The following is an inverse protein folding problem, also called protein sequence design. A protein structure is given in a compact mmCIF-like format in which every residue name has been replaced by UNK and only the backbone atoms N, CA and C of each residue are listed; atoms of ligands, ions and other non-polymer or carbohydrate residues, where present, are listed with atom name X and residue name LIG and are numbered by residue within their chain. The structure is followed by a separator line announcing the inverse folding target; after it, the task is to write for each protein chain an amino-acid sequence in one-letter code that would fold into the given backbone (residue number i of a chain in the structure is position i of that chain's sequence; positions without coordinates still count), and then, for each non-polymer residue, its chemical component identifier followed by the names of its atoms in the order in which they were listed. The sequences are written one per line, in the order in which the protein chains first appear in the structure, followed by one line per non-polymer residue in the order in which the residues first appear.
data_IF_512386848027
#
_entry.id   IF_512386848027
#
_cell.length_a   1.000
_cell.length_b   1.000
_cell.length_c   1.000
_cell.angle_alpha   90.00
_cell.angle_beta   90.00
_cell.angle_gamma   90.00
#
_symmetry.space_group_name_H-M   'P 1'
#
loop_
_entity.id
_entity.type
_entity.pdbx_description
1 polymer ?
#
# COMPACT_ATOMS: atom_id res chain seq x y z
N UNK A 1 14.99 -29.68 33.29
CA UNK A 1 14.20 -31.18 32.53
C UNK A 1 12.68 -30.22 32.21
N UNK A 2 12.18 -29.37 32.68
CA UNK A 2 10.96 -28.89 32.53
C UNK A 2 10.80 -28.04 31.05
N UNK A 3 12.15 -27.76 30.23
CA UNK A 3 11.74 -26.97 28.78
C UNK A 3 11.82 -27.67 27.76
N UNK A 4 11.91 -28.84 28.19
CA UNK A 4 11.96 -30.59 26.60
C UNK A 4 10.63 -30.53 26.57
N UNK A 5 10.06 -30.01 27.53
CA UNK A 5 8.48 -30.92 27.88
C UNK A 5 7.13 -29.51 27.08
N UNK A 6 7.75 -28.18 27.06
CA UNK A 6 7.16 -27.44 26.30
C UNK A 6 7.47 -27.67 24.79
N UNK A 7 8.59 -27.60 24.60
CA UNK A 7 9.24 -27.66 22.77
C UNK A 7 7.84 -28.17 22.06
N UNK A 8 7.27 -28.88 22.07
CA UNK A 8 6.08 -29.74 21.18
C UNK A 8 4.90 -28.84 21.15
N UNK A 9 4.51 -28.39 22.50
CA UNK A 9 3.19 -27.45 22.55
C UNK A 9 3.77 -25.70 21.82
N UNK A 10 4.94 -25.72 22.00
CA UNK A 10 5.53 -24.73 20.95
C UNK A 10 5.39 -24.43 19.66
N UNK A 11 5.77 -25.90 19.36
CA UNK A 11 6.17 -26.10 17.88
C UNK A 11 4.50 -26.22 17.17
N UNK A 12 3.87 -26.91 17.93
CA UNK A 12 2.48 -26.94 17.73
C UNK A 12 1.89 -25.65 17.03
N UNK A 13 1.91 -24.59 18.09
CA UNK A 13 1.83 -23.50 18.58
C UNK A 13 1.79 -22.30 17.15
N UNK A 14 3.54 -22.54 16.73
CA UNK A 14 4.17 -21.37 16.06
C UNK A 14 4.71 -22.07 14.71
N UNK A 15 4.02 -23.44 14.71
CA UNK A 15 4.26 -24.36 13.06
C UNK A 15 2.95 -23.72 12.29
N UNK A 16 1.95 -23.45 12.59
CA UNK A 16 0.43 -23.12 12.01
C UNK A 16 0.62 -21.41 11.68
N UNK A 17 1.29 -20.76 12.96
CA UNK A 17 1.18 -19.28 12.45
C UNK A 17 2.64 -19.38 11.15
N UNK A 18 3.46 -19.67 11.33
CA UNK A 18 4.57 -19.81 10.04
C UNK A 18 4.06 -20.07 8.98
N UNK A 19 3.14 -21.23 9.05
CA UNK A 19 2.63 -21.38 7.19
C UNK A 19 2.18 -20.64 7.38
N UNK A 20 0.84 -19.84 8.02
CA UNK A 20 0.10 -18.51 7.66
C UNK A 20 0.87 -17.50 7.03
N UNK A 21 2.00 -17.11 7.96
CA UNK A 21 2.37 -16.23 7.40
C UNK A 21 3.55 -15.97 6.28
N UNK A 22 3.90 -17.75 5.76
CA UNK A 22 4.62 -18.00 4.18
C UNK A 22 3.13 -17.70 3.64
N UNK A 23 2.04 -18.39 3.67
CA UNK A 23 1.04 -17.81 2.46
C UNK A 23 0.80 -16.59 2.07
N UNK A 24 0.63 -15.77 3.36
CA UNK A 24 0.58 -14.55 3.19
C UNK A 24 1.52 -13.64 2.54
N UNK A 25 2.85 -14.51 2.00
CA UNK A 25 3.90 -14.25 1.30
C UNK A 25 5.14 -12.95 2.03
N UNK A 26 4.76 -13.63 3.85
CA UNK A 26 5.67 -12.82 4.70
C UNK A 26 7.31 -13.15 4.33
N UNK A 27 7.45 -14.17 3.50
CA UNK A 27 8.99 -14.08 3.05
C UNK A 27 9.30 -13.92 1.53
N UNK A 28 8.00 -13.51 1.00
CA UNK A 28 8.30 -12.76 -0.83
C UNK A 28 9.20 -11.95 -0.86
N UNK A 29 9.98 -12.08 -1.97
CA UNK A 29 11.35 -10.62 -2.16
C UNK A 29 10.58 -9.48 -2.65
N UNK A 30 10.86 -8.17 -1.81
CA UNK A 30 10.39 -6.97 -2.32
C UNK A 30 11.81 -6.95 -3.40
N UNK A 31 11.20 -6.70 -4.59
CA UNK A 31 11.67 -5.80 -5.75
C UNK A 31 11.70 -4.81 -5.95
N UNK A 32 13.26 -3.96 -6.35
CA UNK A 32 13.22 -2.80 -6.01
C UNK A 32 13.51 -2.05 -7.44
N UNK A 33 13.32 -1.19 -8.05
CA UNK A 33 13.62 -0.73 -8.87
C UNK A 33 13.37 0.88 -9.49
N UNK A 34 14.98 1.54 -9.52
CA UNK A 34 15.25 2.67 -9.85
C UNK A 34 14.78 3.21 -11.45
N UNK A 35 14.88 4.15 -11.23
CA UNK A 35 14.57 5.56 -12.53
C UNK A 35 13.35 4.72 -13.39
N UNK A 36 12.47 4.09 -12.81
CA UNK A 36 11.27 3.88 -13.45
C UNK A 36 10.25 5.40 -13.56
N UNK A 37 9.56 5.77 -14.77
CA UNK A 37 8.84 6.86 -15.03
C UNK A 37 7.66 6.02 -15.09
N UNK A 38 6.77 6.63 -13.88
CA UNK A 38 4.92 6.45 -13.46
C UNK A 38 4.28 7.30 -13.79
N UNK A 39 2.96 6.38 -13.71
CA UNK A 39 2.42 8.00 -13.99
C UNK A 39 1.66 8.46 -16.03
N UNK A 40 1.25 9.35 -16.17
CA UNK A 40 -0.33 9.92 -15.19
C UNK A 40 -1.12 9.56 -14.52
N UNK A 41 -1.17 9.26 -13.54
CA UNK A 41 -2.26 8.64 -13.06
C UNK A 41 -3.67 10.05 -12.61
N UNK A 42 -5.25 9.52 -12.80
CA UNK A 42 -6.06 10.52 -12.90
C UNK A 42 -6.98 9.43 -11.71
N UNK A 43 -6.88 10.02 -10.50
CA UNK A 43 -7.90 8.85 -9.30
C UNK A 43 -8.84 10.09 -8.86
N UNK A 44 -9.98 9.02 -8.40
CA UNK A 44 -10.78 9.68 -7.47
C UNK A 44 -10.47 9.27 -5.90
N UNK A 45 -10.88 10.35 -5.22
CA UNK A 45 -10.62 10.07 -4.12
C UNK A 45 -11.16 10.97 -2.96
N UNK A 46 -11.31 10.32 -1.49
CA UNK A 46 -11.80 11.16 -0.45
C UNK A 46 -10.09 11.43 0.60
N UNK A 47 -10.26 12.75 0.92
CA UNK A 47 -9.10 12.95 2.16
C UNK A 47 -9.15 12.33 3.66
N UNK A 48 -7.86 12.01 4.18
CA UNK A 48 -7.80 11.33 5.72
C UNK A 48 -6.86 12.26 6.25
N UNK A 49 -7.19 12.84 7.20
CA UNK A 49 -6.51 13.61 8.57
C UNK A 49 -6.34 13.10 9.36
N UNK A 50 -5.42 12.20 10.02
CA UNK A 50 -5.36 11.53 11.04
C UNK A 50 -4.61 10.18 10.74
N UNK A 51 -5.33 8.71 11.54
CA UNK A 51 -5.08 7.25 11.88
C UNK A 51 -5.18 6.96 10.24
N UNK A 52 -3.73 6.40 9.96
CA UNK A 52 -3.84 5.55 8.52
C UNK A 52 -4.38 4.61 8.53
N UNK A 53 -4.58 3.82 9.92
CA UNK A 53 -5.49 2.11 10.02
C UNK A 53 -6.90 2.38 9.18
N UNK A 54 -7.54 3.96 9.09
CA UNK A 54 -8.60 3.71 8.51
C UNK A 54 -9.07 4.65 7.10
N UNK A 55 -7.84 4.03 6.34
CA UNK A 55 -7.88 4.30 4.96
C UNK A 55 -8.08 2.98 4.45
N UNK A 56 -8.72 2.08 4.92
CA UNK A 56 -8.93 0.82 3.87
C UNK A 56 -11.03 1.16 4.33
N UNK A 57 -11.30 1.73 5.23
CA UNK A 57 -12.58 2.04 5.25
C UNK A 57 -12.87 3.17 4.55
N UNK A 58 -11.86 4.09 4.45
CA UNK A 58 -12.16 5.31 3.46
C UNK A 58 -12.10 4.96 2.13
N UNK A 59 -10.96 4.12 1.80
CA UNK A 59 -11.22 3.26 0.30
C UNK A 59 -12.67 2.32 -0.14
N UNK A 60 -12.93 1.81 0.50
CA UNK A 60 -14.50 1.16 0.57
C UNK A 60 -15.50 2.15 0.53
N UNK A 61 -15.34 3.03 0.99
CA UNK A 61 -16.28 4.28 0.64
C UNK A 61 -16.23 5.13 -0.27
N UNK A 62 -15.18 5.23 -0.89
CA UNK A 62 -14.74 5.59 -2.51
C UNK A 62 -15.21 4.79 -3.63
N UNK A 63 -15.37 3.62 -3.24
CA UNK A 63 -15.43 2.41 -4.06
C UNK A 63 -17.14 2.66 -4.14
N UNK A 64 -17.87 2.36 -3.29
CA UNK A 64 -19.54 2.62 -3.34
C UNK A 64 -19.79 4.07 -3.70
N UNK A 65 -19.64 5.15 -3.45
CA UNK A 65 -19.65 6.19 -4.14
C UNK A 65 -19.25 6.04 -5.71
N UNK A 66 -18.33 5.89 -6.29
CA UNK A 66 -18.13 5.51 -7.63
C UNK A 66 -18.82 4.47 -7.98
N UNK A 67 -19.36 3.54 -7.51
CA UNK A 67 -20.38 2.51 -8.13
C UNK A 67 -21.76 2.93 -7.98
N UNK A 68 -22.11 4.09 -7.17
CA UNK A 68 -23.60 4.83 -7.34
C UNK A 68 -23.31 5.84 -8.31
N UNK A 69 -22.88 6.22 -8.88
CA UNK A 69 -22.37 7.00 -9.99
C UNK A 69 -22.27 6.36 -11.11
N UNK A 70 -22.37 4.80 -11.40
CA UNK A 70 -22.09 3.78 -12.25
C UNK A 70 -20.38 3.97 -13.10
N UNK A 71 -20.14 4.33 -12.18
CA UNK A 71 -18.28 4.92 -12.59
C UNK A 71 -17.89 3.36 -12.17
N UNK A 72 -16.91 2.73 -13.14
CA UNK A 72 -16.15 1.60 -12.49
C UNK A 72 -15.10 1.58 -11.74
N UNK A 73 -14.52 1.84 -10.22
CA UNK A 73 -13.32 1.67 -10.09
C UNK A 73 -12.54 1.00 -10.59
N UNK A 74 -11.09 1.64 -11.16
CA UNK A 74 -9.90 1.04 -11.31
C UNK A 74 -9.13 0.54 -10.00
N UNK A 75 -7.68 0.61 -10.35
CA UNK A 75 -6.92 0.54 -9.10
C UNK A 75 -6.58 0.95 -8.12
N UNK A 76 -6.69 0.23 -6.94
CA UNK A 76 -6.88 1.20 -5.55
C UNK A 76 -5.53 1.91 -5.65
N UNK A 77 -5.68 3.12 -5.69
CA UNK A 77 -4.70 4.14 -5.25
C UNK A 77 -4.91 4.81 -3.61
N UNK A 78 -3.32 5.08 -3.03
CA UNK A 78 -3.49 5.62 -1.78
C UNK A 78 -2.13 6.75 -2.21
N UNK A 79 -2.07 7.94 -2.03
CA UNK A 79 -1.07 8.81 -1.61
C UNK A 79 -0.81 9.37 -0.26
N UNK A 80 0.03 9.00 -0.09
CA UNK A 80 0.30 9.15 1.82
C UNK A 80 1.15 10.84 1.49
N UNK A 81 0.84 11.79 1.79
CA UNK A 81 1.37 13.11 2.23
C UNK A 81 2.53 13.49 3.38
N UNK A 82 2.42 12.32 4.42
CA UNK A 82 2.88 12.34 5.87
C UNK A 82 4.22 11.16 5.48
N UNK A 83 5.28 11.46 6.44
CA UNK A 83 5.77 10.13 6.74
C UNK A 83 5.24 9.79 8.31
N UNK A 84 4.88 8.72 8.30
CA UNK A 84 4.41 8.02 9.81
C UNK A 84 5.23 8.01 11.16
N UNK A 85 6.83 7.92 10.64
CA UNK A 85 7.66 8.33 11.34
C UNK A 85 7.98 9.06 11.85
N UNK A 86 7.88 10.20 11.28
CA UNK A 86 8.34 11.45 11.63
C UNK A 86 7.12 12.81 12.30
N UNK A 87 5.95 12.55 11.56
CA UNK A 87 4.94 13.27 11.55
C UNK A 87 3.40 12.36 13.07
N UNK A 88 3.40 12.76 13.98
CA UNK A 88 2.17 12.65 14.60
C UNK A 88 0.47 12.20 13.78
N UNK A 89 0.40 11.32 14.29
CA UNK A 89 -0.79 10.61 14.14
C UNK A 89 -1.94 11.50 13.63
N UNK A 90 -2.26 12.52 14.52
CA UNK A 90 -3.40 13.20 14.23
C UNK A 90 -3.32 14.47 13.12
N UNK A 91 -1.64 14.46 13.06
CA UNK A 91 -1.39 15.65 11.50
C UNK A 91 -0.88 14.87 10.39
N UNK A 92 -1.19 13.36 10.37
CA UNK A 92 -0.95 12.85 9.09
C UNK A 92 -1.33 12.87 8.18
N UNK A 93 -1.46 12.88 6.69
CA UNK A 93 -2.83 13.40 5.27
C UNK A 93 -2.15 12.23 4.60
N UNK A 94 -3.20 11.82 4.36
CA UNK A 94 -3.39 11.05 3.04
C UNK A 94 -4.68 10.89 2.37
N UNK A 95 -4.58 10.55 0.56
CA UNK A 95 -5.89 10.82 0.00
C UNK A 95 -5.56 8.91 -0.79
N UNK A 96 -6.94 8.49 -0.35
CA UNK A 96 -7.25 7.43 -0.47
C UNK A 96 -8.88 7.01 -1.88
N UNK A 97 -8.09 6.09 -2.49
CA UNK A 97 -8.98 5.72 -3.68
C UNK A 97 -9.08 4.97 -5.04
N UNK A 98 -9.30 5.37 -6.03
CA UNK A 98 -9.00 4.30 -7.48
C UNK A 98 -9.18 5.33 -8.59
N UNK A 99 -7.86 4.69 -9.36
CA UNK A 99 -7.87 5.33 -10.66
C UNK A 99 -9.31 5.42 -11.47
N UNK A 100 -9.25 5.92 -12.05
CA UNK A 100 -10.14 6.43 -12.84
C UNK A 100 -9.82 6.89 -14.45
N UNK A 101 -10.83 6.82 -15.61
CA UNK A 101 -10.20 7.41 -16.69
C UNK A 101 -10.05 9.11 -16.75
N UNK A 102 -9.48 9.21 -17.34
CA UNK A 102 -9.36 10.96 -17.70
C UNK A 102 -10.33 11.83 -17.93
N UNK A 103 -10.95 12.71 -17.51
CA UNK A 103 -12.42 13.56 -18.02
C UNK A 103 -13.60 12.45 -17.08
N UNK A 104 -13.08 11.60 -16.44
CA UNK A 104 -14.54 11.55 -15.42
C UNK A 104 -14.51 12.55 -14.51
N UNK A 105 -15.62 12.87 -14.05
CA UNK A 105 -16.58 13.76 -13.27
C UNK A 105 -17.08 12.99 -12.32
N UNK A 106 -17.07 13.26 -10.81
CA UNK A 106 -17.80 12.77 -9.97
C UNK A 106 -18.32 14.06 -8.97
N UNK A 107 -19.53 13.22 -8.13
CA UNK A 107 -20.17 14.51 -7.32
C UNK A 107 -19.50 14.75 -5.81
N UNK A 108 -19.23 15.47 -5.39
CA UNK A 108 -19.50 15.22 -3.61
C UNK A 108 -19.82 14.66 -2.82
N UNK A 109 -19.01 13.84 -1.66
CA UNK A 109 -17.76 13.93 -1.50
C UNK A 109 -16.64 14.18 -2.12
N UNK A 110 -16.59 12.99 -3.33
CA UNK A 110 -15.34 12.51 -4.30
C UNK A 110 -14.62 13.89 -4.82
N UNK A 111 -13.44 14.19 -4.79
CA UNK A 111 -12.59 14.77 -5.38
C UNK A 111 -12.20 14.01 -6.77
N UNK A 112 -11.48 14.50 -7.56
CA UNK A 112 -10.27 14.21 -8.51
C UNK A 112 -9.29 14.78 -8.29
N UNK A 113 -8.11 13.87 -9.23
CA UNK A 113 -7.01 14.61 -8.35
C UNK A 113 -5.91 14.09 -9.51
N UNK A 114 -5.03 14.89 -10.09
CA UNK A 114 -4.12 14.10 -11.46
C UNK A 114 -2.53 14.22 -10.54
N UNK A 115 -1.55 13.32 -11.00
CA UNK A 115 -0.54 13.27 -10.56
C UNK A 115 0.38 12.95 -12.08
N UNK A 116 1.25 13.96 -12.53
CA UNK A 116 1.83 13.68 -13.78
C UNK A 116 2.86 12.57 -13.54
N UNK A 117 3.03 12.11 -14.82
CA UNK A 117 4.38 10.71 -14.95
C UNK A 117 5.90 11.68 -14.36
N UNK A 118 6.34 10.84 -13.94
CA UNK A 118 7.68 11.24 -13.22
C UNK A 118 8.11 9.90 -12.98
N UNK A 119 9.56 10.36 -12.51
CA UNK A 119 10.59 9.71 -12.25
C UNK A 119 10.25 9.05 -11.16
N UNK A 120 10.61 7.77 -10.27
CA UNK A 120 10.36 7.14 -9.03
C UNK A 120 10.80 5.63 -8.55
N UNK A 121 11.77 6.33 -7.45
CA UNK A 121 12.24 4.76 -7.30
C UNK A 121 11.17 3.59 -6.90
N UNK A 122 10.58 2.46 -7.37
CA UNK A 122 9.44 1.71 -6.96
C UNK A 122 9.84 -0.01 -6.32
N UNK A 123 9.13 -0.03 -5.09
CA UNK A 123 9.17 -1.68 -4.66
C UNK A 123 7.82 -2.30 -4.87
N UNK A 124 8.19 -3.42 -5.38
CA UNK A 124 6.81 -3.95 -5.35
C UNK A 124 7.16 -5.49 -4.50
N UNK A 125 5.88 -6.23 -4.41
CA UNK A 125 5.87 -6.76 -3.47
C UNK A 125 4.57 -7.59 -3.28
N UNK A 126 4.63 -9.36 -3.95
CA UNK A 126 3.59 -10.07 -3.63
C UNK A 126 3.34 -10.49 -2.22
N UNK A 127 2.11 -9.94 -1.73
CA UNK A 127 1.66 -9.99 -0.13
C UNK A 127 0.42 -9.58 0.03
N UNK A 128 0.27 -10.30 1.23
CA UNK A 128 -0.94 -9.87 1.82
C UNK A 128 -1.31 -8.61 2.37
N UNK A 129 -2.33 -7.61 2.08
CA UNK A 129 -2.75 -6.04 1.99
C UNK A 129 -2.28 -5.98 3.27
N UNK A 130 -2.35 -6.54 4.46
CA UNK A 130 -1.83 -6.01 6.08
C UNK A 130 -0.11 -6.26 5.89
N UNK A 131 0.41 -7.47 5.17
CA UNK A 131 1.94 -7.31 4.96
C UNK A 131 2.92 -6.28 4.13
N UNK A 132 2.08 -6.17 3.19
CA UNK A 132 2.51 -5.92 1.93
C UNK A 132 3.26 -4.71 1.94
N UNK A 133 2.95 -3.47 2.90
CA UNK A 133 3.22 -1.77 3.11
C UNK A 133 4.30 -2.19 3.85
N UNK A 134 4.48 -2.60 5.08
CA UNK A 134 5.33 -2.52 5.76
C UNK A 134 6.81 -3.36 5.76
N UNK A 135 6.45 -4.32 4.63
CA UNK A 135 7.57 -4.99 3.85
C UNK A 135 8.51 -3.78 2.97
N UNK A 136 7.68 -3.25 1.82
CA UNK A 136 7.81 -2.34 1.05
C UNK A 136 8.80 -1.40 1.47
N UNK A 137 7.91 -0.58 2.32
CA UNK A 137 8.59 0.51 3.15
C UNK A 137 10.00 -0.24 3.79
N UNK A 138 10.35 -0.53 4.33
CA UNK A 138 11.41 -1.44 5.17
C UNK A 138 12.82 -1.57 4.05
N UNK A 139 12.12 -2.18 2.51
CA UNK A 139 12.96 -2.19 1.70
C UNK A 139 13.57 -1.40 0.90
N UNK A 140 12.40 -0.59 0.40
CA UNK A 140 12.89 1.09 0.35
C UNK A 140 13.93 1.64 1.41
N UNK A 141 13.49 2.16 2.67
CA UNK A 141 14.04 2.42 3.68
C UNK A 141 15.32 2.35 3.82
N UNK A 142 16.11 1.04 3.85
CA UNK A 142 17.10 0.10 3.83
C UNK A 142 17.90 0.47 2.12
N UNK A 143 17.24 0.29 1.17
CA UNK A 143 17.62 0.81 -0.15
C UNK A 143 18.29 2.76 -0.08
N UNK A 144 17.54 3.47 -0.05
CA UNK A 144 17.44 4.22 0.57
C UNK A 144 18.85 5.25 1.61
N UNK A 145 18.74 4.64 2.47
CA UNK A 145 19.54 4.87 3.78
C UNK A 145 21.06 4.19 3.53
N UNK A 146 21.14 2.79 2.47
CA UNK A 146 22.24 2.90 1.89
C UNK A 146 23.18 3.55 0.99
N UNK A 147 22.51 4.69 0.71
CA UNK A 147 22.64 5.94 -0.36
C UNK A 147 22.69 7.21 0.52
N UNK A 148 22.55 7.33 1.92
CA UNK A 148 22.65 8.38 2.57
C UNK A 148 21.57 9.19 2.31
N UNK A 149 20.10 8.52 2.08
CA UNK A 149 18.62 9.25 1.34
C UNK A 149 18.07 8.80 2.41
N UNK A 150 16.66 9.45 2.52
CA UNK A 150 15.43 8.69 3.02
C UNK A 150 13.98 8.94 1.83
N UNK A 151 13.13 8.26 2.50
CA UNK A 151 11.72 8.38 1.88
C UNK A 151 11.53 9.66 1.98
N UNK A 152 11.40 10.46 0.15
CA UNK A 152 10.57 11.20 -0.20
C UNK A 152 9.05 11.42 0.16
N UNK A 153 8.61 11.90 0.83
CA UNK A 153 6.60 12.32 0.37
C UNK A 153 6.08 13.20 -0.92
N UNK A 154 5.00 13.36 -1.32
CA UNK A 154 4.43 12.02 -1.76
C UNK A 154 4.37 10.57 -1.65
N UNK A 155 4.40 9.93 -1.53
CA UNK A 155 4.65 8.29 -1.69
C UNK A 155 3.30 7.65 -2.37
N UNK A 156 3.23 7.18 -3.41
CA UNK A 156 1.94 6.57 -4.23
C UNK A 156 1.69 5.04 -3.55
N UNK A 157 1.07 4.58 -3.37
CA UNK A 157 0.48 3.15 -3.23
C UNK A 157 -0.35 2.73 -4.11
N UNK A 158 -0.35 1.73 -5.04
CA UNK A 158 -1.16 0.90 -5.61
C UNK A 158 -1.01 -0.76 -5.58
N UNK A 159 -2.39 -0.93 -5.10
CA UNK A 159 -2.81 -2.51 -4.83
C UNK A 159 -3.47 -3.08 -6.38
N UNK A 160 -2.69 -4.16 -6.70
CA UNK A 160 -3.76 -4.93 -7.87
C UNK A 160 -3.74 -6.14 -6.92
N UNK A 161 -5.09 -6.56 -7.00
CA UNK A 161 -5.82 -7.35 -6.40
C UNK A 161 -5.00 -8.55 -7.67
N UNK A 162 -5.08 -9.90 -6.51
CA UNK A 162 -4.48 -11.51 -7.61
C UNK A 162 -5.82 -11.94 -8.30
N UNK A 163 -5.95 -12.06 -9.75
CA UNK A 163 -6.97 -12.91 -9.89
C UNK A 163 -7.04 -14.57 -9.42
N UNK A 164 -6.39 -14.89 -8.75
CA UNK A 164 -6.51 -16.26 -7.94
C UNK A 164 -6.42 -16.34 -6.44
N UNK A 165 -7.29 -16.68 -5.94
CA UNK A 165 -7.27 -16.86 -4.89
C UNK A 165 -6.23 -17.72 -3.76
N UNK A 166 -5.12 -18.56 -4.57
CA UNK A 166 -4.03 -19.08 -4.55
C UNK A 166 -2.89 -18.24 -4.63
N UNK A 167 -2.93 -16.81 -5.27
CA UNK A 167 -1.94 -16.42 -5.07
C UNK A 167 -2.11 -14.55 -4.48
N UNK A 168 -1.10 -13.98 -3.49
CA UNK A 168 -1.55 -12.46 -2.86
C UNK A 168 -1.40 -11.82 -4.19
N UNK A 169 -2.06 -10.43 -3.98
CA UNK A 169 -2.58 -9.28 -4.81
C UNK A 169 -0.79 -8.43 -4.53
N UNK A 170 -0.20 -7.91 -5.53
CA UNK A 170 0.93 -6.93 -5.52
C UNK A 170 0.66 -5.43 -5.07
N UNK A 171 1.50 -4.84 -4.28
CA UNK A 171 1.56 -3.72 -3.72
C UNK A 171 2.76 -3.32 -4.50
N UNK A 172 2.77 -2.21 -5.27
CA UNK A 172 3.68 -1.40 -5.60
C UNK A 172 3.74 0.04 -4.82
N UNK A 173 5.24 0.43 -4.59
CA UNK A 173 5.25 1.99 -3.38
C UNK A 173 5.81 2.48 -4.38
N UNK A 174 6.00 3.75 -4.75
CA UNK A 174 6.58 4.93 -5.46
C UNK A 174 7.07 5.62 -4.77
N UNK A 175 8.37 5.77 -4.83
CA UNK A 175 8.77 7.31 -4.08
C UNK A 175 9.31 7.95 -5.06
N UNK A 176 9.32 8.86 -4.58
CA UNK A 176 10.00 10.65 -5.89
C UNK A 176 11.07 10.44 -5.92
N UNK A 177 12.00 10.44 -7.06
CA UNK A 177 13.64 10.69 -7.09
C UNK A 177 13.48 12.03 -6.89
#
# INVERSE_FOLDING_TARGET
MAFKRFVPFLVAFLLPLLAIYTWWGGFNPVVIHSGQVRGPYTYAYLEQVGDYAKLPDLQARVEQALRGENIVPGTPITVLYSNPDLVQVNQRRARSGYLVPEGTRVREPLRIDHIPARPVLEAQVDAAVLLAPSRAYQALDRHLQAQGQGIRMPTVELYQASDSVMRMGRLTVEVPE
#
